data_IF_183386103045
#
_entry.id   IF_183386103045
#
_cell.length_a   1.000
_cell.length_b   1.000
_cell.length_c   1.000
_cell.angle_alpha   90.00
_cell.angle_beta   90.00
_cell.angle_gamma   90.00
#
_symmetry.space_group_name_H-M   'P 1'
#
loop_
_entity.id
_entity.type
_entity.pdbx_description
1 polymer ?
#
# COMPACT_ATOMS: atom_id res chain seq x y z
N UNK A 1 22.61 7.80 -10.51
CA UNK A 1 21.79 6.76 -10.70
C UNK A 1 20.97 6.91 -9.86
N UNK A 2 19.46 6.65 -10.02
CA UNK A 2 18.06 6.54 -9.43
C UNK A 2 18.14 5.36 -8.72
N UNK A 3 18.52 5.15 -7.34
CA UNK A 3 18.07 3.94 -6.66
C UNK A 3 17.29 3.74 -6.13
N UNK A 4 16.41 3.95 -6.99
CA UNK A 4 14.92 3.29 -6.70
C UNK A 4 14.53 1.93 -6.36
N UNK A 5 14.76 1.40 -5.08
CA UNK A 5 14.36 0.04 -4.74
C UNK A 5 13.17 0.04 -4.66
N UNK A 6 12.47 -1.08 -6.06
CA UNK A 6 11.15 -1.66 -5.95
C UNK A 6 11.26 -2.63 -4.47
N UNK A 7 9.39 -2.25 -3.85
CA UNK A 7 9.23 -3.05 -2.84
C UNK A 7 7.94 -3.96 -3.30
N UNK A 8 8.43 -5.45 -3.05
CA UNK A 8 7.55 -6.74 -3.32
C UNK A 8 6.63 -6.91 -1.97
N UNK A 9 5.51 -6.63 -1.60
CA UNK A 9 4.72 -7.08 -0.97
C UNK A 9 3.58 -7.64 -0.78
N UNK A 10 3.33 -8.76 0.14
CA UNK A 10 1.53 -9.50 0.22
C UNK A 10 1.68 -9.65 1.62
N UNK A 11 0.35 -8.87 2.13
CA UNK A 11 -0.26 -8.71 3.27
C UNK A 11 -1.15 -10.13 3.44
N UNK A 12 -1.31 -10.44 5.16
CA UNK A 12 -2.08 -11.84 5.35
C UNK A 12 -2.61 -11.02 6.75
N UNK A 13 -3.56 -11.79 7.27
CA UNK A 13 -4.15 -11.82 8.61
C UNK A 13 -2.95 -12.31 9.56
N UNK A 14 -2.41 -11.63 10.51
CA UNK A 14 -1.77 -12.06 11.89
C UNK A 14 -2.76 -12.82 12.72
N UNK A 15 -2.05 -14.28 12.81
CA UNK A 15 -2.63 -14.76 14.21
C UNK A 15 -1.86 -14.85 15.20
N UNK A 16 -2.45 -15.55 16.50
CA UNK A 16 -1.50 -15.64 17.52
C UNK A 16 -0.79 -16.07 17.21
N UNK A 17 -0.32 -17.43 16.18
CA UNK A 17 0.98 -18.74 16.52
C UNK A 17 1.93 -17.40 15.06
N UNK A 18 1.38 -16.31 14.46
CA UNK A 18 2.52 -16.36 13.49
C UNK A 18 3.94 -16.27 13.99
N UNK A 19 3.97 -15.22 15.26
CA UNK A 19 5.04 -15.12 15.81
C UNK A 19 6.34 -16.39 15.89
N UNK A 20 5.32 -17.38 16.93
CA UNK A 20 5.94 -18.61 17.17
C UNK A 20 6.40 -19.27 15.62
N UNK A 21 5.95 -19.37 14.48
CA UNK A 21 6.40 -19.75 13.06
C UNK A 21 7.27 -18.97 12.58
N UNK A 22 7.44 -17.48 12.89
CA UNK A 22 8.34 -16.78 12.71
C UNK A 22 10.01 -17.28 12.96
N UNK A 23 9.51 -17.21 14.62
CA UNK A 23 10.70 -17.62 15.49
C UNK A 23 11.10 -19.06 14.97
N UNK A 24 10.26 -20.33 15.06
CA UNK A 24 10.44 -21.69 14.31
C UNK A 24 11.46 -21.55 13.00
N UNK A 25 10.88 -20.86 12.02
CA UNK A 25 11.45 -20.55 10.43
C UNK A 25 13.00 -19.43 11.11
N UNK A 26 13.45 -19.57 12.42
CA UNK A 26 14.85 -18.72 12.02
C UNK A 26 14.52 -16.83 11.90
N UNK A 27 13.60 -16.56 11.67
CA UNK A 27 13.76 -15.21 11.75
C UNK A 27 13.83 -14.34 13.01
N UNK A 28 14.87 -13.25 12.77
CA UNK A 28 15.51 -12.44 13.42
C UNK A 28 14.76 -11.53 14.36
N UNK A 29 14.52 -10.93 15.60
CA UNK A 29 13.95 -9.71 15.69
C UNK A 29 14.46 -8.71 15.23
N UNK A 30 13.83 -7.54 14.53
CA UNK A 30 14.58 -6.57 13.93
C UNK A 30 14.35 -5.08 14.65
N UNK A 31 13.13 -5.22 15.44
CA UNK A 31 12.75 -3.98 16.21
C UNK A 31 11.45 -3.84 16.36
N UNK A 32 10.71 -3.16 17.55
CA UNK A 32 9.30 -2.74 17.82
C UNK A 32 9.27 -1.20 17.46
N UNK A 33 8.18 -0.65 17.01
CA UNK A 33 7.78 0.71 17.02
C UNK A 33 6.14 0.85 17.62
N UNK A 34 5.74 2.24 17.95
CA UNK A 34 4.56 2.54 17.94
C UNK A 34 4.53 3.97 17.22
N UNK A 35 3.51 4.36 16.47
CA UNK A 35 3.00 5.82 15.61
C UNK A 35 1.80 5.96 15.46
N UNK A 36 1.60 7.24 15.74
CA UNK A 36 0.33 7.65 15.17
C UNK A 36 0.68 8.09 13.67
N UNK A 37 -0.53 7.63 12.46
CA UNK A 37 -0.63 7.83 10.98
C UNK A 37 -2.06 9.16 11.92
N UNK A 38 -1.86 10.35 11.19
CA UNK A 38 -3.27 11.41 10.71
C UNK A 38 -3.55 11.51 9.07
N UNK A 39 -4.52 10.93 8.60
CA UNK A 39 -4.64 11.55 7.08
C UNK A 39 -5.68 12.49 7.02
N UNK A 40 -4.97 12.93 5.27
CA UNK A 40 -5.75 14.22 5.28
C UNK A 40 -6.61 14.01 4.05
N UNK A 41 -7.53 14.47 3.50
CA UNK A 41 -8.44 14.52 2.14
C UNK A 41 -8.98 15.97 2.45
N UNK A 42 -9.25 16.69 1.00
CA UNK A 42 -10.64 17.39 1.02
C UNK A 42 -11.69 17.20 1.53
N UNK A 43 -12.77 17.81 1.81
CA UNK A 43 -14.15 17.40 2.27
C UNK A 43 -15.24 16.27 1.62
N UNK A 44 -14.42 16.72 -0.08
CA UNK A 44 -15.44 15.97 -1.01
C UNK A 44 -14.55 14.77 -1.47
N UNK A 45 -13.62 14.52 -0.52
CA UNK A 45 -12.41 12.67 -0.82
C UNK A 45 -11.97 13.48 -2.01
N UNK A 46 -11.62 14.29 -2.73
CA UNK A 46 -10.29 14.17 -4.16
C UNK A 46 -9.65 13.38 -3.93
N UNK A 47 -8.91 13.24 -3.35
CA UNK A 47 -7.37 12.59 -2.71
C UNK A 47 -7.26 10.82 -2.90
N UNK A 48 -8.38 11.03 -2.21
CA UNK A 48 -8.40 9.55 -1.91
C UNK A 48 -9.08 8.57 -2.96
N UNK A 49 -10.38 9.22 -3.86
CA UNK A 49 -10.86 9.02 -5.57
C UNK A 49 -10.18 8.89 -6.16
N UNK A 50 -8.93 9.84 -6.30
CA UNK A 50 -8.09 9.91 -7.05
C UNK A 50 -6.68 8.14 -6.77
N UNK A 51 -7.27 7.86 -5.71
CA UNK A 51 -5.98 7.31 -5.15
C UNK A 51 -4.52 7.70 -4.67
N UNK A 52 -4.74 8.39 -3.98
CA UNK A 52 -3.91 9.88 -3.27
C UNK A 52 -3.97 9.66 -1.76
N UNK A 53 -3.48 9.25 -0.67
CA UNK A 53 -2.84 9.07 0.48
C UNK A 53 -2.24 10.46 1.08
N UNK A 54 -2.44 11.34 1.52
CA UNK A 54 -1.82 11.85 2.11
C UNK A 54 -1.89 11.82 3.72
N UNK A 55 -0.62 11.80 4.29
CA UNK A 55 -0.60 11.27 5.97
C UNK A 55 0.47 11.88 6.74
N UNK A 56 0.78 12.40 8.09
CA UNK A 56 1.55 13.30 8.74
C UNK A 56 1.55 11.65 9.46
N UNK A 57 2.53 10.89 9.55
CA UNK A 57 3.12 10.21 10.42
C UNK A 57 4.63 10.53 11.82
N UNK A 58 3.59 9.83 12.73
CA UNK A 58 4.80 10.75 13.74
C UNK A 58 5.79 10.30 13.94
N UNK A 59 6.95 10.78 14.13
CA UNK A 59 8.81 10.47 13.56
C UNK A 59 8.71 10.63 12.18
N UNK A 60 8.00 10.14 11.42
CA UNK A 60 8.39 10.37 9.35
C UNK A 60 8.58 11.82 9.45
N UNK A 61 7.08 12.14 9.66
CA UNK A 61 6.71 13.30 8.70
C UNK A 61 5.44 13.03 7.93
N UNK A 62 5.33 14.28 6.78
CA UNK A 62 4.80 13.82 5.73
C UNK A 62 5.04 12.74 4.39
N UNK A 63 4.02 12.32 4.94
CA UNK A 63 4.31 11.55 3.04
C UNK A 63 2.85 10.86 2.49
N UNK A 64 3.07 11.31 0.98
CA UNK A 64 2.29 11.08 -0.18
C UNK A 64 2.09 9.92 -0.47
N UNK A 65 1.06 8.55 -0.91
CA UNK A 65 1.18 7.40 -1.33
C UNK A 65 0.53 7.86 -2.65
N UNK A 66 0.95 7.36 -4.04
CA UNK A 66 0.37 8.06 -4.90
C UNK A 66 0.37 6.73 -5.99
N UNK A 67 -1.03 6.52 -6.56
CA UNK A 67 -1.33 5.59 -7.41
C UNK A 67 0.01 4.89 -8.43
N UNK A 68 0.08 3.37 -8.49
CA UNK A 68 0.67 2.80 -9.13
C UNK A 68 1.43 3.02 -10.59
N UNK A 69 0.59 3.45 -11.55
CA UNK A 69 0.65 4.45 -12.43
C UNK A 69 0.26 5.92 -12.87
N UNK A 70 1.11 6.09 -13.90
CA UNK A 70 2.39 6.04 -14.49
C UNK A 70 3.60 6.10 -13.77
N UNK A 71 3.60 6.77 -12.55
CA UNK A 71 4.98 6.88 -11.87
C UNK A 71 4.53 6.73 -9.81
N UNK A 72 3.92 5.43 -9.80
CA UNK A 72 3.97 5.35 -8.47
C UNK A 72 5.30 4.79 -7.26
N UNK A 73 4.39 5.35 -5.74
CA UNK A 73 5.35 5.13 -4.95
C UNK A 73 4.78 6.38 -3.94
N UNK A 74 5.82 6.30 -2.99
CA UNK A 74 5.35 7.00 -1.90
C UNK A 74 6.40 8.48 -1.96
N UNK A 75 5.65 9.72 -1.86
CA UNK A 75 6.81 10.90 -2.05
C UNK A 75 6.88 11.48 -0.59
N UNK A 76 7.68 11.80 0.04
CA UNK A 76 8.42 12.20 1.34
C UNK A 76 8.92 13.63 1.03
N UNK A 77 9.15 14.25 0.46
CA UNK A 77 10.01 15.39 -0.16
C UNK A 77 8.58 16.61 -0.42
N UNK A 78 8.76 17.39 0.95
CA UNK A 78 7.85 18.77 1.27
C UNK A 78 7.08 19.18 -0.43
N UNK A 79 8.14 19.75 -1.12
CA UNK A 79 8.11 20.58 -2.62
C UNK A 79 7.40 19.36 -3.49
N UNK A 80 7.93 18.03 -3.64
CA UNK A 80 7.27 16.84 -4.36
C UNK A 80 5.56 17.17 -3.92
N UNK A 81 5.39 16.45 -2.30
CA UNK A 81 4.20 16.36 -2.13
C UNK A 81 3.27 17.78 -2.58
N UNK A 82 3.52 18.71 -2.38
CA UNK A 82 2.84 19.92 -2.47
C UNK A 82 2.49 19.90 -4.25
N UNK A 83 3.15 19.88 -4.94
CA UNK A 83 3.36 19.76 -6.34
C UNK A 83 2.22 18.91 -6.88
N UNK A 84 2.22 17.35 -6.02
CA UNK A 84 1.52 16.57 -6.40
C UNK A 84 -0.05 16.76 -6.16
N UNK A 85 0.40 17.47 -4.66
CA UNK A 85 -1.66 17.50 -4.28
C UNK A 85 -1.81 19.02 -5.28
N UNK A 86 -1.23 19.89 -5.66
CA UNK A 86 -1.73 20.74 -6.85
C UNK A 86 -2.16 20.24 -7.91
N UNK A 87 -1.23 18.99 -8.22
CA UNK A 87 -1.86 18.68 -9.70
C UNK A 87 -3.23 17.84 -9.71
N UNK A 88 -3.13 17.10 -8.61
CA UNK A 88 -4.34 16.30 -8.33
C UNK A 88 -5.56 17.26 -7.79
N UNK A 89 -5.76 18.19 -7.58
CA UNK A 89 -6.40 19.53 -7.14
C UNK A 89 -6.85 20.05 -7.93
N UNK A 90 -5.99 20.64 -9.27
CA UNK A 90 -5.81 21.35 -10.29
C UNK A 90 -5.99 22.72 -9.95
N UNK A 91 -5.31 22.59 -8.58
CA UNK A 91 -5.17 24.36 -8.08
C UNK A 91 -3.66 24.79 -8.88
N UNK A 92 -2.97 25.81 -9.25
CA UNK A 92 -1.66 26.48 -9.18
C UNK A 92 -0.99 26.25 -7.84
N UNK A 93 0.14 26.02 -7.60
CA UNK A 93 0.42 26.42 -6.18
C UNK A 93 0.94 27.65 -5.89
N UNK A 94 0.69 28.12 -4.78
CA UNK A 94 0.64 29.43 -4.63
C UNK A 94 2.03 30.07 -3.82
N UNK A 95 2.85 31.21 -3.58
CA UNK A 95 3.22 31.73 -2.53
C UNK A 95 2.92 31.18 -1.07
N UNK A 96 3.94 30.42 -0.40
CA UNK A 96 3.70 30.81 0.88
C UNK A 96 2.94 28.80 1.17
N UNK A 97 3.26 28.03 0.01
CA UNK A 97 3.20 26.58 -0.32
C UNK A 97 4.05 26.10 0.46
N UNK A 98 5.47 26.40 0.24
CA UNK A 98 6.74 25.72 0.81
C UNK A 98 7.01 24.63 1.37
N UNK A 99 5.81 24.73 2.34
CA UNK A 99 5.93 23.30 3.15
C UNK A 99 4.82 22.89 3.05
N UNK A 100 4.07 21.44 3.46
CA UNK A 100 3.02 20.59 3.37
C UNK A 100 2.21 21.17 4.31
N UNK A 101 2.11 21.66 5.53
CA UNK A 101 1.15 22.00 6.33
C UNK A 101 0.74 23.25 5.67
N UNK A 102 1.54 24.29 4.98
CA UNK A 102 0.78 25.27 4.70
C UNK A 102 -0.31 25.15 2.97
N UNK A 103 0.10 24.30 2.59
CA UNK A 103 -0.55 23.61 1.84
C UNK A 103 -1.61 23.15 1.90
N UNK A 104 -1.64 22.33 3.40
CA UNK A 104 -2.80 21.30 3.89
C UNK A 104 -3.67 22.30 4.20
N UNK A 105 -3.48 23.63 4.71
CA UNK A 105 -4.50 24.50 4.94
C UNK A 105 -5.46 25.26 4.16
N UNK A 106 -4.11 25.60 2.88
CA UNK A 106 -4.80 26.73 2.09
C UNK A 106 -5.38 25.61 0.82
N UNK A 107 -5.21 24.40 0.88
CA UNK A 107 -6.14 23.37 -0.03
C UNK A 107 -7.16 23.17 0.77
N UNK A 108 -7.68 23.16 1.81
CA UNK A 108 -9.22 23.29 2.68
C UNK A 108 -8.82 21.07 3.01
N UNK A 109 -7.55 21.18 3.59
CA UNK A 109 -7.40 19.49 3.57
C UNK A 109 -7.76 19.48 5.18
N UNK A 110 -8.40 18.06 5.01
CA UNK A 110 -8.80 18.15 6.65
C UNK A 110 -8.51 16.84 7.06
N UNK A 111 -8.72 16.36 8.42
CA UNK A 111 -8.38 15.07 8.69
C UNK A 111 -9.55 14.13 8.91
N UNK A 112 -9.47 13.46 8.23
CA UNK A 112 -10.57 12.18 7.91
C UNK A 112 -10.31 10.56 8.93
N UNK A 113 -9.04 10.05 8.85
CA UNK A 113 -8.80 9.12 9.73
C UNK A 113 -7.37 9.38 11.03
N UNK A 114 -7.67 8.76 11.65
CA UNK A 114 -6.18 8.68 13.24
C UNK A 114 -6.39 7.51 13.50
N UNK A 115 -5.20 6.77 13.58
CA UNK A 115 -5.14 5.63 14.20
C UNK A 115 -3.29 5.46 14.35
N UNK A 116 -3.41 4.56 16.02
CA UNK A 116 -1.69 3.96 16.09
C UNK A 116 -1.65 2.89 15.76
N UNK A 117 -0.66 2.79 14.77
CA UNK A 117 -0.09 1.24 15.04
C UNK A 117 1.18 0.80 15.77
N UNK A 118 0.76 -0.35 16.36
CA UNK A 118 1.63 -0.98 16.97
C UNK A 118 2.54 -1.75 16.57
N UNK A 119 4.02 -1.37 15.54
CA UNK A 119 4.27 -2.68 14.83
C UNK A 119 5.63 -3.53 15.55
N UNK A 120 5.69 -4.79 14.98
CA UNK A 120 6.97 -5.48 15.27
C UNK A 120 7.49 -6.53 14.42
N UNK A 121 8.96 -6.02 14.15
CA UNK A 121 9.72 -6.63 12.69
C UNK A 121 10.46 -7.27 13.26
N UNK A 122 10.67 -8.57 11.78
CA UNK A 122 11.41 -9.55 12.44
C UNK A 122 12.16 -9.45 10.72
N UNK A 123 13.29 -10.09 10.38
CA UNK A 123 13.87 -10.55 9.36
C UNK A 123 14.07 -11.69 9.01
N UNK A 124 13.84 -12.08 7.69
CA UNK A 124 14.46 -13.64 7.67
C UNK A 124 15.46 -13.70 6.34
N UNK A 125 16.30 -14.26 5.94
CA UNK A 125 17.22 -13.70 4.63
C UNK A 125 17.15 -12.52 3.96
N UNK A 126 16.61 -11.91 3.08
CA UNK A 126 16.10 -10.81 2.63
C UNK A 126 15.14 -10.00 2.99
N UNK A 127 14.34 -10.87 3.09
CA UNK A 127 12.35 -10.23 3.54
C UNK A 127 12.45 -9.94 5.34
N UNK A 128 11.94 -8.79 5.17
CA UNK A 128 11.20 -8.07 6.10
C UNK A 128 9.98 -8.49 6.52
N UNK A 129 9.50 -8.43 7.73
CA UNK A 129 8.03 -8.99 8.41
C UNK A 129 7.27 -8.42 9.29
N UNK A 130 6.53 -7.02 9.04
CA UNK A 130 5.93 -6.42 9.83
C UNK A 130 4.96 -6.80 10.20
N UNK A 131 4.42 -7.16 11.77
CA UNK A 131 3.16 -7.35 12.57
C UNK A 131 2.52 -6.13 13.06
N UNK A 132 1.78 -5.32 12.69
CA UNK A 132 1.05 -4.54 12.65
C UNK A 132 -0.59 -4.51 13.51
N UNK A 133 -0.30 -3.95 14.93
CA UNK A 133 -1.53 -3.78 15.29
C UNK A 133 -2.27 -2.44 15.38
N UNK A 134 -3.20 -2.37 15.16
CA UNK A 134 -3.88 -0.84 14.86
C UNK A 134 -4.88 -0.94 16.32
N UNK A 135 -4.99 0.62 17.21
CA UNK A 135 -5.35 1.20 18.10
C UNK A 135 -7.29 0.83 17.78
N UNK A 136 -7.54 0.45 16.81
CA UNK A 136 -8.97 0.18 16.43
C UNK A 136 -9.03 -1.56 16.66
N UNK A 137 -8.36 -2.40 16.75
CA UNK A 137 -8.31 -3.72 16.74
C UNK A 137 -8.22 -4.43 15.42
N UNK A 138 -7.70 -3.95 14.83
CA UNK A 138 -6.81 -4.94 13.37
C UNK A 138 -5.74 -5.18 13.55
N UNK A 139 -5.74 -6.51 13.05
CA UNK A 139 -4.31 -7.21 13.07
C UNK A 139 -4.13 -7.16 11.72
N UNK A 140 -2.11 -7.22 11.22
CA UNK A 140 -2.41 -7.79 9.79
C UNK A 140 -0.73 -7.50 9.42
N UNK A 141 -0.45 -8.61 9.20
CA UNK A 141 1.35 -8.76 8.79
C UNK A 141 1.24 -8.58 7.21
N UNK A 142 2.72 -8.05 7.41
CA UNK A 142 3.30 -8.03 6.01
C UNK A 142 4.57 -8.14 5.50
N UNK A 143 5.11 -9.25 4.46
CA UNK A 143 6.09 -9.61 3.85
C UNK A 143 6.26 -9.05 2.99
N UNK A 144 7.51 -8.12 3.10
CA UNK A 144 8.30 -7.19 2.22
C UNK A 144 9.22 -7.84 1.82
N UNK A 145 10.24 -7.81 0.57
CA UNK A 145 11.46 -7.10 -0.55
C UNK A 145 11.83 -6.50 -0.99
N UNK A 146 13.13 -5.97 -0.61
CA UNK A 146 13.22 -4.81 -1.41
C UNK A 146 14.21 -5.11 -2.77
N UNK A 147 13.93 -5.17 -4.01
CA UNK A 147 14.50 -5.56 -5.23
C UNK A 147 15.21 -4.00 -5.88
N UNK A 148 16.57 -4.11 -6.75
CA UNK A 148 16.66 -3.42 -7.03
C UNK A 148 16.44 -2.67 -8.64
N UNK A 149 16.17 -4.19 -9.25
CA UNK A 149 15.71 -3.98 -10.65
C UNK A 149 14.37 -4.73 -11.00
N UNK A 150 13.66 -4.34 -11.90
CA UNK A 150 12.33 -4.84 -12.36
C UNK A 150 12.42 -6.21 -12.64
N UNK A 151 13.54 -7.18 -13.12
CA UNK A 151 14.08 -8.19 -13.76
C UNK A 151 14.03 -9.52 -12.21
N UNK A 152 14.25 -8.55 -10.72
CA UNK A 152 14.15 -9.58 -9.41
C UNK A 152 12.75 -9.59 -9.29
N UNK A 153 12.03 -8.50 -9.77
CA UNK A 153 10.41 -9.09 -9.28
C UNK A 153 9.93 -10.16 -9.22
N UNK A 154 9.66 -10.85 -9.86
CA UNK A 154 9.43 -12.19 -9.91
C UNK A 154 10.24 -13.19 -8.92
N UNK A 155 11.35 -13.05 -8.89
CA UNK A 155 12.18 -13.61 -7.84
C UNK A 155 11.36 -13.39 -6.38
N UNK A 156 11.24 -12.53 -5.88
CA UNK A 156 10.99 -11.85 -4.70
C UNK A 156 9.86 -12.07 -4.58
N UNK A 157 9.12 -11.79 -5.45
CA UNK A 157 7.67 -12.15 -5.47
C UNK A 157 7.18 -13.95 -4.80
N UNK A 158 7.91 -14.56 -5.15
CA UNK A 158 8.40 -16.16 -5.60
C UNK A 158 8.56 -16.38 -3.83
N UNK A 159 9.71 -15.38 -3.18
CA UNK A 159 10.00 -15.98 -1.63
C UNK A 159 9.26 -15.27 -0.75
N UNK A 160 8.61 -13.70 -0.97
CA UNK A 160 7.68 -13.20 -0.44
C UNK A 160 6.27 -14.68 -0.22
N UNK A 161 5.70 -15.34 -1.34
CA UNK A 161 4.99 -16.37 -1.15
C UNK A 161 5.27 -17.17 -0.78
N UNK A 162 6.42 -17.65 -0.86
CA UNK A 162 6.86 -18.76 -0.10
C UNK A 162 7.08 -18.57 1.08
N UNK A 163 7.05 -17.75 2.01
CA UNK A 163 7.45 -17.12 3.07
C UNK A 163 5.76 -16.91 3.66
N UNK A 164 5.21 -16.40 3.05
CA UNK A 164 3.55 -16.43 3.70
C UNK A 164 3.10 -18.22 3.81
N UNK A 165 3.33 -19.27 2.52
CA UNK A 165 2.87 -20.30 3.01
C UNK A 165 3.71 -21.11 3.83
N UNK A 166 4.97 -21.00 4.14
CA UNK A 166 5.68 -21.41 5.45
C UNK A 166 5.08 -21.24 6.76
N UNK A 167 4.35 -19.36 7.03
CA UNK A 167 3.40 -19.38 7.83
C UNK A 167 2.25 -19.88 7.71
N UNK A 168 2.01 -20.77 6.74
CA UNK A 168 0.08 -21.19 7.23
C UNK A 168 -0.99 -20.84 6.80
N UNK A 169 -0.41 -19.49 5.70
CA UNK A 169 -1.40 -19.07 5.17
C UNK A 169 -0.83 -18.63 3.60
N UNK A 170 -1.48 -19.93 2.84
CA UNK A 170 -2.12 -20.37 1.86
C UNK A 170 -2.82 -20.08 1.43
N UNK A 171 -3.40 -18.90 0.62
CA UNK A 171 -4.49 -18.54 -0.33
C UNK A 171 -4.30 -17.57 -0.51
N UNK A 172 -5.15 -17.17 -2.02
CA UNK A 172 -4.96 -15.89 -2.92
C UNK A 172 -5.98 -14.84 -2.47
N UNK A 173 -6.54 -15.50 -1.00
CA UNK A 173 -6.99 -14.28 0.05
C UNK A 173 -6.52 -12.80 0.11
N UNK A 174 -7.32 -11.81 -0.43
CA UNK A 174 -6.51 -10.68 -0.17
C UNK A 174 -7.28 -10.10 1.11
N UNK A 175 -6.03 -9.63 2.12
CA UNK A 175 -6.45 -9.10 3.00
C UNK A 175 -6.63 -7.56 2.65
N UNK A 176 -7.50 -7.05 3.46
CA UNK A 176 -7.72 -5.27 3.67
C UNK A 176 -7.12 -4.96 4.67
N UNK A 177 -6.31 -3.85 3.78
CA UNK A 177 -5.08 -2.90 4.73
C UNK A 177 -5.62 -2.14 6.32
N UNK A 178 -5.04 -1.66 6.97
CA UNK A 178 -5.12 -1.32 7.93
C UNK A 178 -6.59 0.35 7.73
N UNK A 179 -6.30 0.72 6.76
CA UNK A 179 -7.18 2.02 6.47
C UNK A 179 -8.62 1.38 5.86
N UNK A 180 -8.63 0.56 4.67
CA UNK A 180 -9.67 0.19 4.51
C UNK A 180 -11.00 -0.42 5.54
N UNK A 181 -10.08 -1.17 6.58
CA UNK A 181 -11.30 -1.67 7.68
C UNK A 181 -11.32 -0.65 8.29
N UNK A 182 -10.81 0.61 8.84
CA UNK A 182 -11.05 1.67 9.32
C UNK A 182 -12.21 2.66 8.55
N UNK A 183 -12.10 2.38 7.45
CA UNK A 183 -13.20 3.37 6.27
C UNK A 183 -14.41 2.72 6.67
N UNK A 184 -14.20 1.13 6.62
CA UNK A 184 -15.26 -0.02 6.94
C UNK A 184 -16.47 0.36 7.69
N UNK A 185 -15.38 0.52 9.23
CA UNK A 185 -16.32 0.94 10.38
C UNK A 185 -16.46 2.25 10.75
N UNK A 186 -15.65 2.92 10.37
CA UNK A 186 -15.72 4.69 11.02
C UNK A 186 -16.01 5.70 10.11
N UNK A 187 -16.09 5.02 8.53
CA UNK A 187 -16.35 6.18 7.67
C UNK A 187 -16.73 5.16 6.42
N UNK A 188 -18.06 4.65 6.80
CA UNK A 188 -18.58 3.27 5.45
C UNK A 188 -19.21 4.47 4.11
N UNK A 189 -19.60 5.37 4.42
CA UNK A 189 -19.70 6.63 3.30
C UNK A 189 -18.63 6.86 2.48
N UNK A 190 -17.73 7.03 3.09
CA UNK A 190 -16.52 7.14 2.46
C UNK A 190 -15.52 5.86 1.59
N UNK A 191 -15.57 4.95 3.08
CA UNK A 191 -15.81 3.73 1.85
C UNK A 191 -16.63 3.50 0.70
N UNK A 192 -17.74 3.78 0.49
CA UNK A 192 -18.31 3.24 -0.60
C UNK A 192 -18.18 4.13 -2.03
N UNK A 193 -18.01 5.70 -1.58
CA UNK A 193 -17.47 6.58 -2.63
C UNK A 193 -16.10 5.79 -3.45
N UNK A 194 -15.12 5.10 -2.31
CA UNK A 194 -13.90 4.58 -2.94
C UNK A 194 -14.00 3.52 -3.69
N UNK A 195 -15.35 2.91 -3.10
CA UNK A 195 -15.30 1.47 -4.29
C UNK A 195 -16.37 2.06 -5.58
N UNK A 196 -17.16 3.10 -5.32
CA UNK A 196 -17.61 3.72 -6.81
C UNK A 196 -16.23 4.41 -7.79
N UNK A 197 -15.44 5.01 -7.26
CA UNK A 197 -14.49 5.27 -7.92
C UNK A 197 -13.47 4.10 -8.16
N UNK A 198 -13.56 3.05 -7.74
CA UNK A 198 -12.94 2.16 -8.34
C UNK A 198 -11.30 1.74 -7.72
N UNK A 199 -10.76 2.59 -6.55
CA UNK A 199 -10.10 2.75 -5.60
C UNK A 199 -9.67 0.98 -5.50
N UNK A 200 -8.35 0.77 -5.44
CA UNK A 200 -7.84 -0.06 -4.66
C UNK A 200 -7.97 -0.70 -3.09
N UNK A 201 -8.70 0.33 -2.30
CA UNK A 201 -9.12 -0.32 -1.13
C UNK A 201 -9.49 -1.27 -0.49
N UNK A 202 -9.08 -2.37 -1.22
CA UNK A 202 -10.05 -3.86 -0.74
C UNK A 202 -8.63 -4.64 -0.90
N UNK A 203 -7.48 -3.91 -0.58
CA UNK A 203 -6.07 -4.74 -0.18
C UNK A 203 -5.12 -4.95 -1.17
N UNK A 204 -4.06 -3.78 -1.40
CA UNK A 204 -2.80 -3.54 -2.20
C UNK A 204 -2.83 -3.57 -3.56
N UNK A 205 -1.97 -2.89 -4.40
CA UNK A 205 -1.89 -2.19 -5.58
C UNK A 205 -2.65 -3.26 -6.90
N UNK A 206 -2.73 -2.94 -7.70
CA UNK A 206 -2.44 -3.49 -9.14
C UNK A 206 -1.37 -4.52 -8.88
N UNK A 207 -1.42 -5.88 -8.78
CA UNK A 207 -0.05 -6.25 -9.34
C UNK A 207 -0.17 -5.66 -11.21
N UNK A 208 0.94 -4.91 -11.25
CA UNK A 208 1.42 -4.59 -12.59
C UNK A 208 1.35 -5.40 -13.73
N UNK A 209 0.46 -4.83 -14.40
CA UNK A 209 -0.31 -5.84 -16.04
C UNK A 209 0.81 -6.81 -16.25
N UNK A 210 0.48 -7.98 -16.39
CA UNK A 210 0.76 -8.70 -16.92
C UNK A 210 0.25 -8.87 -18.08
N UNK A 211 0.42 -8.26 -19.35
CA UNK A 211 -0.60 -8.76 -20.26
C UNK A 211 -0.13 -10.38 -20.27
N UNK A 212 -0.83 -11.04 -21.23
CA UNK A 212 -1.28 -12.70 -21.23
C UNK A 212 0.49 -12.69 -22.41
N UNK A 213 1.21 -13.37 -22.63
CA UNK A 213 1.70 -13.57 -23.64
C UNK A 213 0.64 -14.83 -24.70
N UNK A 214 0.53 -13.84 -25.82
CA UNK A 214 -0.10 -14.75 -26.48
C UNK A 214 -0.13 -15.82 -26.53
N UNK A 215 -1.75 -16.48 -26.70
CA UNK A 215 -2.14 -17.80 -27.32
C UNK A 215 -2.73 -16.61 -29.19
N UNK A 216 -1.90 -16.84 -29.66
CA UNK A 216 -1.81 -17.28 -31.34
C UNK A 216 -1.34 -18.42 -31.62
N UNK A 217 -2.32 -18.89 -32.65
CA UNK A 217 -1.59 -19.91 -33.67
C UNK A 217 -1.79 -21.26 -33.32
N UNK A 218 -2.76 -21.45 -34.31
CA UNK A 218 -3.23 -23.07 -34.65
C UNK A 218 -4.42 -23.60 -35.29
N UNK A 219 -4.01 -23.17 -36.65
CA UNK A 219 -4.69 -24.26 -37.33
C UNK A 219 -6.13 -25.33 -37.20
N UNK A 220 -6.83 -25.25 -37.49
CA UNK A 220 -7.83 -26.84 -37.84
C UNK A 220 -9.26 -26.28 -38.21
N UNK A 221 -9.70 -26.41 -39.50
CA UNK A 221 -9.56 -27.43 -40.56
C UNK A 221 -11.03 -27.65 -40.76
N UNK A 222 -12.15 -26.63 -41.38
CA UNK A 222 -12.96 -27.36 -42.25
C UNK A 222 -14.00 -28.46 -42.17
N UNK A 223 -15.14 -28.40 -41.87
CA UNK A 223 -16.46 -28.77 -42.45
C UNK A 223 -17.28 -28.08 -41.93
N UNK A 224 -18.62 -27.95 -42.92
CA UNK A 224 -19.33 -28.60 -44.00
C UNK A 224 -20.74 -28.53 -43.41
N UNK A 225 -21.53 -27.79 -44.66
CA UNK A 225 -22.88 -27.93 -45.03
C UNK A 225 -24.12 -27.27 -44.13
N UNK A 226 -25.11 -26.75 -45.61
CA UNK A 226 -26.47 -26.23 -45.07
C UNK A 226 -26.71 -25.19 -45.93
#
# INVERSE_FOLDING_TARGET
MPSGSIEVESKFEAGPDTEARLAALGAAPAGSSSFRDLYYDTPDLRLTRADHWLRLRQGAGWELKCPPVPHGGELTSPRAIVGRLCGVLGVAPVPGWDQVPGAVAGLGLQEFASFVTQRRSYRLGGLRVDLDQADFGYAVAEVEALVGAQEDVPVALEEVLQLRRALGRDGATRVPGKMSIYLQRHRPRHYQELLLAGVGITGGGRMGGWGHPGEGWGHRGRIGGG
#
